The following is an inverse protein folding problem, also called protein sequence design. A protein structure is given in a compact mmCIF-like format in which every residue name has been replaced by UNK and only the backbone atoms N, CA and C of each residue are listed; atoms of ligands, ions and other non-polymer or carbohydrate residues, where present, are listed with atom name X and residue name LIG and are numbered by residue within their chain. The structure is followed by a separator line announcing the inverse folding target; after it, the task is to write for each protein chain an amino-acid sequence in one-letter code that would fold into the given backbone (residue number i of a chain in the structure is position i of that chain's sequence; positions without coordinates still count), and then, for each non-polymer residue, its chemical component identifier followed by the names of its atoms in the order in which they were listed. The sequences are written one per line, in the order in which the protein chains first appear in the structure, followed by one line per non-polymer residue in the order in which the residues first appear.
data_IF_097399966316
#
_entry.id   IF_097399966316
#
_cell.length_a   1.000
_cell.length_b   1.000
_cell.length_c   1.000
_cell.angle_alpha   90.00
_cell.angle_beta   90.00
_cell.angle_gamma   90.00
#
_symmetry.space_group_name_H-M   'P 1'
#
loop_
_entity.id
_entity.type
_entity.pdbx_description
1 polymer ?
#
# COMPACT_ATOMS: atom_id res chain seq x y z
N UNK A 1 14.49 10.15 -9.96
CA UNK A 1 14.30 9.72 -8.67
C UNK A 1 15.35 8.60 -7.96
N UNK A 2 15.91 9.01 -7.16
CA UNK A 2 17.14 8.97 -5.75
C UNK A 2 16.79 7.61 -5.27
N UNK A 3 17.35 6.60 -6.02
CA UNK A 3 17.65 5.61 -5.05
C UNK A 3 18.13 5.60 -3.77
N UNK A 4 17.70 5.45 -2.48
CA UNK A 4 17.75 5.49 -1.17
C UNK A 4 17.95 3.91 -0.84
N UNK A 5 19.31 3.55 -0.87
CA UNK A 5 19.55 2.60 0.21
C UNK A 5 18.88 2.45 1.25
N UNK A 6 18.52 1.65 1.82
CA UNK A 6 17.78 1.00 3.04
C UNK A 6 18.61 1.95 4.25
N UNK A 7 18.16 2.60 5.13
CA UNK A 7 18.57 3.31 5.89
C UNK A 7 19.83 2.67 6.87
N UNK A 8 20.66 2.77 6.97
CA UNK A 8 21.48 1.51 8.53
C UNK A 8 20.76 1.54 9.97
N UNK A 9 20.74 0.86 10.25
CA UNK A 9 19.57 0.38 11.64
C UNK A 9 20.02 1.87 12.79
N UNK A 10 21.12 2.01 12.88
CA UNK A 10 21.48 3.10 13.75
C UNK A 10 20.49 4.51 13.31
N UNK A 11 20.03 4.34 12.05
CA UNK A 11 18.73 5.91 11.76
C UNK A 11 17.44 5.44 11.93
N UNK A 12 17.06 4.19 12.39
CA UNK A 12 16.35 4.31 12.87
C UNK A 12 15.93 5.42 14.61
N UNK A 13 17.21 5.66 15.12
CA UNK A 13 17.25 6.29 16.40
C UNK A 13 16.94 7.78 16.43
N UNK A 14 17.21 8.25 14.87
CA UNK A 14 17.33 9.73 14.48
C UNK A 14 16.06 9.63 13.00
N UNK A 15 15.36 8.90 12.91
CA UNK A 15 14.15 8.88 12.35
C UNK A 15 12.68 10.06 13.02
N UNK A 16 12.80 10.87 12.56
CA UNK A 16 11.54 11.85 13.56
C UNK A 16 10.35 10.63 13.72
N UNK A 17 9.14 10.69 14.53
CA UNK A 17 7.87 9.98 14.91
C UNK A 17 7.34 10.39 13.79
N UNK A 18 7.28 11.75 13.29
CA UNK A 18 6.27 12.28 13.00
C UNK A 18 6.89 11.54 10.95
N UNK A 19 7.61 11.20 10.90
CA UNK A 19 7.86 10.60 9.51
C UNK A 19 7.07 9.02 9.46
N UNK A 20 7.82 8.77 10.14
CA UNK A 20 7.26 7.15 10.63
C UNK A 20 5.50 7.07 10.57
N UNK A 21 4.99 8.34 11.47
CA UNK A 21 3.50 8.27 11.02
C UNK A 21 2.93 8.34 10.05
N UNK A 22 3.75 9.36 9.28
CA UNK A 22 3.01 9.70 8.02
C UNK A 22 3.40 8.58 6.91
N UNK A 23 4.02 7.93 6.89
CA UNK A 23 4.60 6.58 6.58
C UNK A 23 3.24 5.18 6.86
N UNK A 24 2.68 5.62 7.64
CA UNK A 24 1.81 4.76 8.60
C UNK A 24 0.14 4.73 8.21
N UNK A 25 0.58 5.98 8.14
CA UNK A 25 -0.65 7.08 7.78
C UNK A 25 -1.09 6.69 5.99
N UNK A 26 -0.41 6.84 5.06
CA UNK A 26 0.01 6.52 3.77
C UNK A 26 -0.63 5.08 3.82
N UNK A 27 -0.06 4.25 4.32
CA UNK A 27 -0.21 3.01 4.22
C UNK A 27 -1.63 2.49 4.46
N UNK A 28 -2.05 3.02 5.89
CA UNK A 28 -3.26 2.48 6.04
C UNK A 28 -4.93 3.23 5.11
N UNK A 29 -4.39 4.34 4.22
CA UNK A 29 -4.51 4.92 3.52
C UNK A 29 -5.15 4.35 2.43
N UNK A 30 -3.71 3.64 1.73
CA UNK A 30 -3.15 2.81 0.84
C UNK A 30 -4.40 1.48 0.90
N UNK A 31 -3.83 0.73 2.31
CA UNK A 31 -4.82 -0.05 2.18
C UNK A 31 -6.40 -0.10 1.94
N UNK A 32 -6.80 1.22 2.97
CA UNK A 32 -8.35 1.09 2.76
C UNK A 32 -8.84 0.97 1.33
N UNK A 33 -8.24 2.16 0.50
CA UNK A 33 -8.79 2.54 -0.65
C UNK A 33 -8.51 1.27 -1.49
N UNK A 34 -7.71 0.46 -1.34
CA UNK A 34 -7.49 -0.91 -2.06
C UNK A 34 -8.48 -2.31 -1.53
N UNK A 35 -8.70 -2.44 -0.21
CA UNK A 35 -9.90 -2.61 0.22
C UNK A 35 -11.29 -2.29 -0.49
N UNK A 36 -11.57 -0.85 -0.67
CA UNK A 36 -12.47 -0.53 -1.18
C UNK A 36 -12.40 -1.02 -2.68
N UNK A 37 -11.61 -0.32 -3.84
CA UNK A 37 -11.20 -0.91 -5.18
C UNK A 37 -11.64 -2.36 -5.38
N UNK A 38 -11.13 -3.03 -4.72
CA UNK A 38 -11.58 -4.62 -4.95
C UNK A 38 -12.85 -5.34 -3.95
N UNK A 39 -13.36 -3.80 -3.35
CA UNK A 39 -14.54 -4.47 -3.08
C UNK A 39 -15.23 -5.42 -2.09
N UNK A 40 -13.84 -5.43 -1.19
CA UNK A 40 -13.54 -6.38 -0.05
C UNK A 40 -14.16 -5.76 1.05
N UNK A 41 -14.22 -4.67 1.58
CA UNK A 41 -14.81 -3.56 2.17
C UNK A 41 -15.90 -2.90 1.65
N UNK A 42 -17.02 -2.45 1.83
CA UNK A 42 -17.75 -1.63 0.96
C UNK A 42 -17.37 -0.14 1.84
N UNK A 43 -17.10 0.82 1.19
CA UNK A 43 -16.43 2.72 1.77
C UNK A 43 -17.66 3.10 1.18
N UNK A 44 -18.73 3.60 1.86
CA UNK A 44 -19.92 4.66 0.75
C UNK A 44 -19.05 5.60 0.67
N UNK A 45 -18.09 5.90 -0.60
CA UNK A 45 -17.51 6.79 -1.02
C UNK A 45 -18.96 7.67 -1.48
N UNK A 46 -19.08 9.06 -0.82
CA UNK A 46 -19.85 9.96 -1.37
C UNK A 46 -20.13 10.16 -3.04
N UNK A 47 -20.97 10.10 -3.28
CA UNK A 47 -20.72 10.14 -5.14
C UNK A 47 -20.86 11.34 -5.46
N UNK A 48 -19.56 11.37 -5.99
CA UNK A 48 -19.08 12.50 -6.83
C UNK A 48 -18.32 12.41 -8.28
N UNK A 49 -17.74 11.51 -8.38
CA UNK A 49 -16.51 11.37 -9.62
C UNK A 49 -17.13 10.22 -9.99
N UNK A 50 -18.15 10.20 -11.02
CA UNK A 50 -18.61 9.24 -12.00
C UNK A 50 -17.16 8.21 -12.20
N UNK A 51 -17.56 6.84 -12.11
CA UNK A 51 -16.47 5.95 -11.89
C UNK A 51 -16.21 5.78 -13.64
N UNK A 52 -16.83 5.92 -14.69
CA UNK A 52 -17.00 5.28 -16.04
C UNK A 52 -15.96 5.88 -16.61
N UNK A 53 -14.84 7.16 -16.33
CA UNK A 53 -13.85 7.79 -17.22
C UNK A 53 -12.73 6.97 -16.43
N UNK A 54 -12.67 6.18 -15.24
CA UNK A 54 -11.30 5.68 -14.86
C UNK A 54 -11.34 4.01 -15.39
N UNK A 55 -10.50 3.60 -16.20
CA UNK A 55 -9.90 2.53 -16.72
C UNK A 55 -9.51 1.96 -15.69
N UNK A 56 -10.51 0.70 -15.18
CA UNK A 56 -10.08 -0.03 -13.65
C UNK A 56 -8.35 -0.83 -13.89
N UNK A 57 -8.22 -0.74 -15.07
CA UNK A 57 -6.65 -1.64 -15.07
C UNK A 57 -5.71 -0.55 -14.70
N UNK A 58 -6.04 0.52 -15.01
CA UNK A 58 -4.63 2.05 -15.01
C UNK A 58 -5.23 2.12 -13.35
N UNK A 59 -5.80 1.94 -12.26
CA UNK A 59 -6.16 2.04 -11.23
C UNK A 59 -5.26 1.32 -9.98
N UNK A 60 -5.78 0.05 -10.91
CA UNK A 60 -5.33 -1.27 -10.11
C UNK A 60 -3.53 -0.94 -10.34
N UNK A 61 -3.03 -0.70 -11.59
CA UNK A 61 -1.25 -0.33 -11.71
C UNK A 61 -0.98 0.66 -10.88
N UNK A 62 -1.94 1.55 -11.04
CA UNK A 62 -1.19 2.86 -9.81
C UNK A 62 -1.56 2.22 -8.36
N UNK A 63 -2.29 1.61 -7.95
CA UNK A 63 -2.08 0.91 -7.24
C UNK A 63 -1.29 0.20 -6.62
N UNK A 64 -0.43 -0.49 -7.49
CA UNK A 64 0.30 -1.33 -7.55
C UNK A 64 1.96 -0.62 -7.19
N UNK A 65 1.79 0.28 -8.07
CA UNK A 65 3.16 1.52 -8.23
C UNK A 65 2.98 1.84 -6.58
N UNK A 66 2.13 2.29 -5.89
CA UNK A 66 1.99 2.75 -4.81
C UNK A 66 2.24 1.77 -3.22
N UNK A 67 2.06 0.22 -3.65
CA UNK A 67 2.29 -0.65 -2.82
C UNK A 67 4.10 -1.03 -3.00
N UNK A 68 4.64 -1.04 -4.52
CA UNK A 68 5.63 -1.37 -4.76
C UNK A 68 6.75 0.78 -3.63
N UNK A 69 6.35 1.21 -4.01
CA UNK A 69 6.97 2.41 -2.92
C UNK A 69 7.01 1.82 -1.82
N UNK A 70 5.55 1.79 -1.38
CA UNK A 70 5.24 1.99 0.39
C UNK A 70 6.34 0.38 0.27
N UNK A 71 6.26 -0.50 -0.01
CA UNK A 71 7.33 -1.79 0.25
C UNK A 71 8.48 -1.22 0.80
N UNK A 72 9.27 -0.47 -0.50
CA UNK A 72 10.55 0.09 -0.43
C UNK A 72 11.00 1.21 0.76
N UNK A 73 9.59 2.02 1.11
CA UNK A 73 9.53 2.60 2.32
C UNK A 73 9.39 1.91 4.13
N UNK A 74 8.92 0.50 3.26
CA UNK A 74 8.99 -0.38 4.84
C UNK A 74 10.61 -1.31 4.74
N UNK A 75 10.23 -1.45 3.81
CA UNK A 75 11.71 -2.57 3.72
C UNK A 75 12.81 -1.83 4.66
N UNK A 76 13.64 -1.41 5.36
CA UNK A 76 14.48 -0.55 5.94
C UNK A 76 13.63 -0.22 7.16
N UNK A 77 12.41 -0.69 7.55
CA UNK A 77 11.75 -0.27 8.91
C UNK A 77 11.78 -1.99 9.75
N UNK A 78 11.49 -2.75 8.33
CA UNK A 78 11.46 -3.82 8.49
C UNK A 78 12.97 -5.01 9.17
N UNK A 79 13.85 -4.30 8.23
CA UNK A 79 15.04 -4.60 8.17
C UNK A 79 15.82 -4.09 9.60
N UNK A 80 15.62 -3.52 10.59
CA UNK A 80 15.74 -2.65 11.69
C UNK A 80 15.43 -3.97 12.99
N UNK A 81 16.08 -3.57 13.90
CA UNK A 81 15.82 -4.11 15.23
C UNK A 81 14.34 -3.76 15.73
N UNK A 82 14.10 -4.71 16.16
CA UNK A 82 12.59 -4.91 17.39
C UNK A 82 12.71 -3.62 17.92
N UNK A 83 13.41 -3.78 18.98
CA UNK A 83 13.28 -2.51 19.99
C UNK A 83 13.23 -0.98 19.64
N UNK A 84 14.34 -1.10 18.43
CA UNK A 84 13.61 0.29 17.57
C UNK A 84 12.40 0.66 16.90
N UNK A 85 11.84 -0.10 16.71
CA UNK A 85 10.51 -0.19 16.17
C UNK A 85 9.84 -0.34 17.05
N UNK A 86 9.31 -0.78 18.28
CA UNK A 86 8.66 -0.74 19.01
C UNK A 86 8.79 0.38 19.71
N UNK A 87 9.82 0.93 20.45
CA UNK A 87 10.29 2.38 20.97
C UNK A 87 9.32 3.51 20.00
N UNK A 88 9.36 3.44 18.32
CA UNK A 88 8.85 4.43 17.96
C UNK A 88 6.79 3.93 17.36
N UNK A 89 6.87 3.08 17.24
CA UNK A 89 5.29 2.66 17.33
C UNK A 89 4.98 2.74 18.84
N UNK A 90 5.49 2.22 19.64
CA UNK A 90 4.94 2.88 21.38
C UNK A 90 4.49 4.47 21.47
N UNK A 91 4.48 5.48 20.51
CA UNK A 91 4.38 6.37 20.53
C UNK A 91 2.85 6.42 19.98
N UNK A 92 2.84 6.01 19.18
CA UNK A 92 1.40 5.93 18.16
C UNK A 92 0.30 4.78 18.52
N UNK A 93 0.63 3.54 18.38
CA UNK A 93 0.08 2.25 18.99
C UNK A 93 -0.07 2.13 20.44
N UNK A 94 -1.07 2.49 21.47
CA UNK A 94 -1.28 1.62 22.52
C UNK A 94 -1.85 0.10 22.22
N UNK A 95 -1.20 -0.83 22.14
CA UNK A 95 -1.90 -2.21 22.15
C UNK A 95 -1.68 -3.09 23.48
N UNK A 96 -2.20 -3.77 23.36
CA UNK A 96 -1.90 -5.12 24.43
C UNK A 96 -1.05 -5.71 23.97
N UNK A 97 -0.41 -5.80 23.17
CA UNK A 97 0.73 -6.61 22.26
C UNK A 97 1.47 -6.08 22.08
N UNK A 98 3.04 -6.44 21.81
CA UNK A 98 4.05 -5.50 21.18
C UNK A 98 3.98 -5.05 19.67
N UNK A 99 4.06 -3.22 19.45
CA UNK A 99 3.80 -2.87 18.59
C UNK A 99 4.50 -3.61 17.15
N UNK A 100 5.48 -4.09 17.32
CA UNK A 100 6.51 -4.97 16.13
C UNK A 100 5.81 -6.01 15.96
N UNK A 101 5.13 -6.82 16.50
CA UNK A 101 4.19 -8.20 16.75
C UNK A 101 2.70 -7.49 15.32
N UNK A 102 2.33 -6.71 15.67
CA UNK A 102 0.91 -5.98 15.18
C UNK A 102 1.44 -5.33 13.60
N UNK A 103 2.87 -4.48 13.59
CA UNK A 103 3.11 -4.09 12.47
C UNK A 103 4.05 -5.19 11.40
N UNK A 104 3.83 -6.19 11.43
CA UNK A 104 4.34 -7.00 10.86
C UNK A 104 2.99 -7.75 10.72
N UNK A 105 2.36 -8.25 11.35
CA UNK A 105 0.74 -8.58 10.91
C UNK A 105 0.46 -7.74 9.63
N UNK A 106 0.14 -6.36 9.57
CA UNK A 106 -0.34 -5.50 9.05
C UNK A 106 0.56 -5.40 7.48
N UNK A 107 1.94 -5.93 7.69
CA UNK A 107 2.66 -5.41 6.19
C UNK A 107 2.16 -6.75 5.61
N UNK A 108 1.50 -7.79 6.47
CA UNK A 108 1.35 -9.57 5.49
C UNK A 108 0.17 -9.13 5.11
N UNK A 109 -0.94 -8.40 5.59
CA UNK A 109 -2.26 -7.61 4.88
C UNK A 109 -1.71 -6.86 3.79
N UNK A 110 -1.02 -5.75 4.04
CA UNK A 110 -0.67 -4.91 2.47
C UNK A 110 0.02 -6.53 1.75
N UNK A 111 0.75 -7.01 1.91
CA UNK A 111 0.98 -8.20 0.56
C UNK A 111 -0.25 -8.74 0.36
N UNK A 112 -0.50 -9.28 1.09
CA UNK A 112 -2.00 -10.04 0.68
C UNK A 112 -3.00 -9.14 -0.64
N UNK A 113 -3.13 -7.89 0.05
CA UNK A 113 -4.10 -7.10 -0.78
C UNK A 113 -2.95 -7.23 -1.75
N UNK A 114 -2.19 -6.39 -2.13
CA UNK A 114 -1.00 -6.58 -3.39
C UNK A 114 -1.37 -7.99 -4.41
N UNK A 115 -1.34 -8.77 -3.69
CA UNK A 115 -1.11 -10.25 -4.57
C UNK A 115 -2.40 -10.33 -5.15
N UNK A 116 -4.04 -9.86 -4.36
CA UNK A 116 -4.99 -9.97 -4.86
C UNK A 116 -5.18 -8.54 -6.27
N UNK A 117 -4.52 -7.13 -5.90
CA UNK A 117 -4.38 -6.63 -7.37
C UNK A 117 -3.86 -6.83 -8.60
N UNK A 118 -2.75 -7.65 -8.31
CA UNK A 118 -2.06 -8.22 -9.22
C UNK A 118 -2.34 -9.22 -10.33
N UNK A 119 -3.48 -10.26 -9.46
CA UNK A 119 -4.58 -11.19 -9.95
C UNK A 119 -5.62 -10.36 -10.71
N UNK A 120 -5.85 -9.00 -10.25
CA UNK A 120 -7.15 -8.44 -11.43
C UNK A 120 -6.43 -8.07 -12.07
N UNK A 121 -5.25 -7.09 -12.02
CA UNK A 121 -4.36 -6.67 -13.59
C UNK A 121 -4.32 -7.51 -14.40
N UNK A 122 -3.69 -8.87 -14.06
CA UNK A 122 -3.70 -10.01 -15.12
C UNK A 122 -5.01 -10.22 -15.56
N UNK A 123 -6.20 -10.47 -15.03
CA UNK A 123 -7.32 -10.62 -15.38
C UNK A 123 -7.69 -9.50 -16.12
N UNK A 124 -7.47 -8.08 -16.23
CA UNK A 124 -8.20 -7.12 -17.19
C UNK A 124 -7.20 -6.97 -18.54
N UNK A 125 -5.94 -7.17 -18.08
CA UNK A 125 -5.12 -7.00 -19.35
C UNK A 125 -5.39 -8.29 -20.20
N UNK A 126 -6.09 -9.12 -19.60
CA UNK A 126 -6.22 -10.57 -21.21
C UNK A 126 -8.01 -9.71 -21.80
N UNK A 127 -8.38 -9.44 -20.78
CA UNK A 127 -10.07 -8.67 -21.57
C UNK A 127 -9.95 -7.26 -22.42
N UNK A 128 -8.60 -6.37 -21.53
CA UNK A 128 -8.20 -5.27 -23.14
C UNK A 128 -7.49 -5.62 -24.02
N UNK A 129 -6.89 -6.77 -23.89
CA UNK A 129 -5.78 -6.97 -24.98
C UNK A 129 -7.08 -8.08 -26.15
N UNK A 130 -8.08 -8.43 -25.26
CA UNK A 130 -8.77 -9.05 -26.28
C UNK A 130 -9.99 -8.12 -26.58
N UNK A 131 -10.06 -7.00 -26.47
CA UNK A 131 -11.25 -6.20 -27.21
C UNK A 131 -10.72 -6.23 -28.19
N UNK A 132 -11.53 -6.61 -29.18
CA UNK A 132 -11.58 -7.07 -31.08
C UNK A 132 -11.35 -5.57 -31.38
N UNK A 133 -10.50 -5.29 -32.84
CA UNK A 133 -9.99 -4.01 -33.01
C UNK A 133 -11.01 -3.08 -33.81
N UNK A 134 -12.62 -3.71 -33.57
CA UNK A 134 -13.71 -2.67 -34.26
C UNK A 134 -14.22 -1.94 -33.47
N UNK A 135 -13.62 -1.63 -32.66
CA UNK A 135 -13.92 -0.58 -31.28
C UNK A 135 -12.88 0.53 -30.60
N UNK A 136 -11.73 0.17 -31.98
CA UNK A 136 -10.36 1.43 -31.83
C UNK A 136 -10.85 1.88 -33.35
N UNK A 137 -11.75 3.53 -33.44
CA UNK A 137 -11.98 4.51 -33.94
C UNK A 137 -13.54 5.03 -33.99
N UNK A 138 -13.44 6.16 -33.12
CA UNK A 138 -14.26 7.16 -33.28
C UNK A 138 -13.72 8.36 -32.80
#
# INVERSE_FOLDING_TARGET
MCYHKPPHPSLLKTIPASDFKDLLTVALDLHTYSLDFLQIIPLKVGIDDDPRDMHPLAIAKGLLIDYDDLDREYGWVLASDHPSVDRVLSRFCKAGRKPSEWFEEFVGELESVRRLLEKKVAQWEKVYDHKPSYLRDK
#
